data_IF_842666986304
#
_entry.id   IF_842666986304
#
_cell.length_a   1.000
_cell.length_b   1.000
_cell.length_c   1.000
_cell.angle_alpha   90.00
_cell.angle_beta   90.00
_cell.angle_gamma   90.00
#
_symmetry.space_group_name_H-M   'P 1'
#
loop_
_entity.id
_entity.type
_entity.pdbx_description
1 polymer ?
#
# COMPACT_ATOMS: atom_id res chain seq x y z
N UNK A 1 12.85 -5.63 -0.03
CA UNK A 1 12.86 -7.19 -0.79
C UNK A 1 13.58 -7.43 -2.30
N UNK A 2 14.89 -8.07 -1.95
CA UNK A 2 15.55 -8.41 -3.43
C UNK A 2 15.33 -9.55 -4.16
N UNK A 3 13.96 -10.23 -3.48
CA UNK A 3 13.53 -11.66 -4.00
C UNK A 3 13.03 -11.16 -4.99
N UNK A 4 12.74 -12.11 -6.19
CA UNK A 4 11.91 -12.46 -7.32
C UNK A 4 10.47 -12.59 -6.07
N UNK A 5 8.99 -12.37 -7.02
CA UNK A 5 9.09 -11.53 -8.00
C UNK A 5 9.60 -10.11 -8.31
N UNK A 6 9.24 -9.44 -7.16
CA UNK A 6 9.02 -8.04 -7.14
C UNK A 6 10.57 -7.44 -7.66
N UNK A 7 11.41 -7.89 -7.30
CA UNK A 7 12.75 -7.26 -7.77
C UNK A 7 13.22 -7.73 -9.43
N UNK A 8 12.80 -8.79 -10.01
CA UNK A 8 12.76 -8.68 -11.10
C UNK A 8 11.62 -8.15 -11.96
N UNK A 9 10.69 -7.64 -11.26
CA UNK A 9 9.68 -6.66 -11.98
C UNK A 9 10.07 -5.51 -11.48
N UNK A 10 10.90 -4.45 -10.75
CA UNK A 10 11.42 -3.18 -10.65
C UNK A 10 12.94 -3.39 -11.37
N UNK A 11 13.50 -4.31 -11.74
CA UNK A 11 14.78 -4.18 -12.26
C UNK A 11 14.08 -3.98 -14.48
N UNK A 12 13.29 -4.84 -14.33
CA UNK A 12 12.86 -4.92 -15.97
C UNK A 12 12.32 -3.44 -16.14
N UNK A 13 11.78 -2.96 -15.58
CA UNK A 13 11.64 -1.37 -15.49
C UNK A 13 12.45 -0.60 -15.21
N UNK A 14 13.79 -0.50 -14.87
CA UNK A 14 14.94 0.39 -14.89
C UNK A 14 15.60 0.88 -13.51
N UNK A 15 13.75 0.48 -12.57
CA UNK A 15 13.96 0.96 -11.21
C UNK A 15 15.30 0.55 -10.47
N UNK A 16 16.36 1.25 -9.94
CA UNK A 16 17.35 0.95 -9.25
C UNK A 16 17.22 0.18 -7.74
N UNK A 17 16.91 -0.66 -7.47
CA UNK A 17 16.93 -1.06 -6.19
C UNK A 17 18.55 -1.19 -5.50
N UNK A 18 18.67 -0.95 -4.13
CA UNK A 18 19.81 -0.66 -3.45
C UNK A 18 19.26 -1.66 -2.02
N UNK A 19 20.60 -2.54 -1.47
CA UNK A 19 20.59 -3.69 -0.98
C UNK A 19 21.22 -2.40 0.36
N UNK A 20 20.94 -3.15 1.24
CA UNK A 20 20.76 -2.68 2.47
C UNK A 20 20.60 -0.98 2.73
N UNK A 21 19.97 -1.28 4.22
CA UNK A 21 20.04 0.25 5.00
C UNK A 21 20.87 1.49 5.05
N UNK A 22 21.64 2.08 4.25
CA UNK A 22 22.75 3.52 4.81
C UNK A 22 22.39 4.93 4.38
N UNK A 23 22.61 5.49 5.11
CA UNK A 23 22.82 6.80 4.90
C UNK A 23 22.88 7.58 2.69
N UNK A 24 24.45 6.48 2.82
CA UNK A 24 24.42 6.90 1.29
C UNK A 24 23.41 6.88 -0.10
N UNK A 25 22.41 5.95 0.65
CA UNK A 25 21.52 5.31 -0.14
C UNK A 25 20.66 6.63 -0.86
N UNK A 26 20.55 7.95 0.13
CA UNK A 26 19.86 9.09 0.01
C UNK A 26 20.70 9.90 -1.18
N UNK A 27 20.94 9.33 -1.99
CA UNK A 27 21.52 10.64 -2.57
C UNK A 27 21.07 11.94 -3.35
N UNK A 28 21.75 13.06 -3.12
CA UNK A 28 21.12 14.03 -3.62
C UNK A 28 19.88 14.81 -2.43
N UNK A 29 19.17 15.44 -2.89
CA UNK A 29 17.89 15.42 -2.17
C UNK A 29 16.53 15.08 -3.12
N UNK A 30 16.12 13.87 -2.36
CA UNK A 30 15.14 13.68 -2.99
C UNK A 30 14.16 14.22 -2.59
N UNK A 31 12.70 14.40 -3.89
CA UNK A 31 11.73 15.33 -3.93
C UNK A 31 11.33 15.08 -2.48
N UNK A 32 10.75 13.51 -2.47
CA UNK A 32 9.79 12.87 -1.27
C UNK A 32 10.29 11.26 -0.95
N UNK A 33 10.49 11.40 -0.11
CA UNK A 33 11.08 9.96 0.79
C UNK A 33 9.59 9.29 1.23
N UNK A 34 9.38 7.80 0.44
CA UNK A 34 7.85 7.33 1.29
C UNK A 34 8.36 6.07 2.09
N UNK A 35 8.70 6.27 3.23
CA UNK A 35 8.70 4.87 4.95
C UNK A 35 7.63 3.92 4.75
N UNK A 36 8.34 3.01 3.83
CA UNK A 36 7.70 1.31 4.48
C UNK A 36 7.00 1.21 6.09
N UNK A 37 5.74 0.33 6.62
CA UNK A 37 5.83 0.37 7.52
C UNK A 37 6.56 -0.84 8.16
N UNK A 38 7.18 -1.40 7.42
CA UNK A 38 8.39 -2.61 8.37
C UNK A 38 10.03 -1.68 9.02
N UNK A 39 10.36 -0.37 8.34
CA UNK A 39 10.95 0.75 8.77
C UNK A 39 10.65 0.69 10.17
N UNK A 40 11.47 1.09 10.90
CA UNK A 40 11.44 1.43 12.35
C UNK A 40 12.67 2.55 12.69
N UNK A 41 12.28 3.21 13.89
CA UNK A 41 13.38 4.09 14.59
C UNK A 41 15.08 3.73 14.24
N UNK A 42 16.11 4.22 14.17
CA UNK A 42 17.64 3.44 14.51
C UNK A 42 17.86 2.87 12.90
N UNK A 43 16.84 3.07 11.74
CA UNK A 43 17.33 2.50 10.38
C UNK A 43 18.18 3.62 9.71
N UNK A 44 19.25 3.25 9.48
CA UNK A 44 19.91 4.22 9.01
C UNK A 44 19.57 5.64 8.28
N UNK A 45 18.59 4.94 6.77
CA UNK A 45 18.38 5.76 5.94
C UNK A 45 17.30 6.71 7.04
N UNK A 46 16.04 6.25 7.63
CA UNK A 46 15.10 6.69 8.38
C UNK A 46 15.67 7.81 9.33
N UNK A 47 16.96 7.66 9.66
CA UNK A 47 17.26 8.95 11.20
C UNK A 47 17.98 9.66 9.64
N UNK A 48 18.58 9.49 8.60
CA UNK A 48 19.16 10.37 7.57
C UNK A 48 17.85 11.24 7.46
N UNK A 49 16.99 10.63 6.92
CA UNK A 49 15.92 11.38 6.42
C UNK A 49 15.39 12.36 7.74
N UNK A 50 15.04 12.16 8.42
CA UNK A 50 15.19 13.10 9.86
C UNK A 50 16.01 14.34 9.95
N UNK A 51 17.42 13.68 9.81
CA UNK A 51 18.11 14.52 10.10
C UNK A 51 18.31 15.73 9.04
N UNK A 52 18.33 15.00 8.20
CA UNK A 52 18.06 15.97 6.66
C UNK A 52 17.16 16.79 6.52
N UNK A 53 16.27 16.51 7.46
CA UNK A 53 14.86 17.28 7.66
C UNK A 53 14.01 17.38 5.84
N UNK A 54 13.94 16.14 5.42
CA UNK A 54 13.68 15.81 4.06
C UNK A 54 12.42 15.61 4.15
N UNK A 55 11.73 15.85 3.23
CA UNK A 55 10.27 15.62 2.84
C UNK A 55 9.95 14.35 3.01
N UNK A 56 8.89 13.52 4.08
CA UNK A 56 8.38 12.16 3.88
C UNK A 56 7.43 11.86 4.02
N UNK A 57 6.89 11.10 3.76
CA UNK A 57 5.45 10.39 4.07
C UNK A 57 5.49 8.89 4.39
N UNK A 58 4.87 7.81 4.25
CA UNK A 58 3.71 6.88 4.21
C UNK A 58 3.53 6.23 2.83
N UNK A 59 3.53 5.46 2.34
CA UNK A 59 2.76 4.42 1.36
C UNK A 59 1.04 5.19 1.34
N UNK A 60 0.74 4.57 2.76
CA UNK A 60 -0.71 4.76 2.04
C UNK A 60 -1.07 6.32 1.85
N UNK A 61 -0.28 7.35 2.81
CA UNK A 61 -0.68 8.75 2.45
C UNK A 61 -0.09 8.95 1.01
N UNK A 62 1.08 8.39 0.37
CA UNK A 62 1.19 8.72 -0.61
C UNK A 62 -0.15 7.89 -1.59
N UNK A 63 -0.69 7.34 -1.49
CA UNK A 63 -1.64 6.60 -2.49
C UNK A 63 -2.80 7.79 -2.26
N UNK A 64 -2.91 7.64 -0.63
CA UNK A 64 -4.41 8.90 -0.47
C UNK A 64 -4.46 10.28 -1.42
N UNK A 65 -3.27 10.65 -1.27
CA UNK A 65 -2.62 12.22 -2.19
C UNK A 65 -2.71 12.52 -3.45
N UNK A 66 -2.39 11.24 -3.81
CA UNK A 66 -2.34 11.42 -5.37
C UNK A 66 -3.15 10.21 -5.98
N UNK A 67 -3.83 9.33 -5.75
CA UNK A 67 -4.37 8.55 -6.52
C UNK A 67 -5.83 8.34 -6.46
N UNK A 68 -6.15 8.40 -4.66
CA UNK A 68 -7.07 8.11 -3.73
C UNK A 68 -7.87 9.55 -3.93
N UNK A 69 -7.55 10.35 -3.52
CA UNK A 69 -8.19 11.94 -3.62
C UNK A 69 -8.79 12.54 -4.76
N UNK A 70 -10.45 12.57 -4.69
CA UNK A 70 -10.79 12.73 -6.27
C UNK A 70 -11.39 11.63 -6.89
N UNK A 71 -11.22 10.33 -6.82
CA UNK A 71 -11.65 9.11 -6.80
C UNK A 71 -12.86 8.36 -6.08
N UNK A 72 -13.63 7.53 -6.79
CA UNK A 72 -14.26 6.93 -5.81
C UNK A 72 -13.89 5.33 -5.43
N UNK A 73 -13.06 6.03 -4.21
CA UNK A 73 -12.68 4.39 -3.74
C UNK A 73 -13.51 3.23 -3.10
N UNK A 74 -13.04 2.69 -3.44
CA UNK A 74 -13.84 0.87 -3.00
C UNK A 74 -12.89 0.05 -1.83
N UNK A 75 -12.78 0.12 -0.43
CA UNK A 75 -11.76 -0.70 0.38
C UNK A 75 -12.51 -1.67 0.77
N UNK A 76 -11.60 -2.56 0.62
CA UNK A 76 -11.75 -4.30 0.79
C UNK A 76 -11.38 -4.62 2.12
N UNK A 77 -11.57 -4.93 3.22
CA UNK A 77 -10.52 -4.93 4.47
C UNK A 77 -11.83 -6.44 5.23
N UNK A 78 -10.90 -6.67 6.22
CA UNK A 78 -11.23 -8.11 6.85
C UNK A 78 -9.93 -8.59 7.49
N UNK A 79 -10.27 -9.77 7.97
CA UNK A 79 -9.28 -10.41 8.12
C UNK A 79 -8.47 -11.34 7.13
N UNK A 80 -9.74 -12.65 6.35
CA UNK A 80 -9.57 -12.93 5.10
C UNK A 80 -10.12 -12.57 4.50
N UNK A 81 -10.00 -13.36 3.13
CA UNK A 81 -10.31 -13.00 1.77
C UNK A 81 -10.34 -11.65 1.12
N UNK A 82 -9.62 -10.71 1.74
CA UNK A 82 -9.66 -9.33 0.86
C UNK A 82 -8.99 -9.27 -0.58
N UNK A 83 -7.68 -10.01 -0.73
CA UNK A 83 -7.02 -10.14 -2.05
C UNK A 83 -7.84 -10.68 -3.24
N UNK A 84 -8.89 -11.75 -2.68
CA UNK A 84 -9.59 -12.67 -3.37
C UNK A 84 -10.99 -11.66 -3.96
N UNK A 85 -11.41 -11.06 -3.08
CA UNK A 85 -12.93 -10.53 -3.11
C UNK A 85 -12.28 -8.98 -4.25
N UNK A 86 -11.22 -8.25 -3.22
CA UNK A 86 -10.99 -7.08 -4.16
C UNK A 86 -9.96 -7.54 -5.77
N UNK A 87 -10.01 -8.40 -6.06
CA UNK A 87 -9.65 -9.15 -7.38
C UNK A 87 -11.09 -9.36 -8.23
N UNK A 88 -11.62 -10.07 -7.40
CA UNK A 88 -13.47 -10.19 -7.69
C UNK A 88 -13.78 -9.08 -8.49
N UNK A 89 -14.05 -8.20 -7.45
CA UNK A 89 -14.56 -6.81 -7.59
C UNK A 89 -13.89 -6.00 -8.89
N UNK A 90 -12.91 -6.22 -8.99
CA UNK A 90 -12.06 -5.63 -10.40
C UNK A 90 -12.19 -6.20 -10.94
N UNK A 91 -12.43 -7.53 -11.53
CA UNK A 91 -12.63 -8.22 -12.22
C UNK A 91 -14.47 -8.03 -13.12
N UNK A 92 -14.96 -8.01 -12.24
CA UNK A 92 -16.85 -7.40 -12.29
C UNK A 92 -16.50 -5.95 -12.92
N UNK A 93 -15.97 -5.14 -12.25
CA UNK A 93 -15.77 -3.27 -12.94
C UNK A 93 -15.06 -3.33 -14.27
N UNK A 94 -14.07 -4.21 -14.46
CA UNK A 94 -13.39 -4.18 -15.58
C UNK A 94 -14.41 -5.23 -17.06
N UNK A 95 -14.66 -5.86 -16.84
CA UNK A 95 -16.24 -6.50 -17.36
C UNK A 95 -17.20 -5.59 -17.53
N UNK A 96 -17.61 -4.81 -16.86
CA UNK A 96 -18.56 -3.58 -17.05
C UNK A 96 -18.02 -2.28 -17.28
N UNK A 97 -17.04 -2.51 -18.16
CA UNK A 97 -16.33 -1.66 -19.22
C UNK A 97 -15.82 -0.09 -18.31
N UNK A 98 -16.07 -0.33 -16.84
CA UNK A 98 -15.80 0.78 -15.85
C UNK A 98 -14.01 0.62 -16.08
N UNK A 99 -13.46 -0.08 -16.27
CA UNK A 99 -11.72 0.09 -16.16
C UNK A 99 -11.03 0.76 -14.97
N UNK A 100 -11.05 0.09 -13.68
CA UNK A 100 -10.88 0.56 -12.66
C UNK A 100 -9.23 0.35 -12.44
N UNK A 101 -8.76 2.08 -11.59
CA UNK A 101 -7.60 1.85 -11.25
C UNK A 101 -7.95 0.82 -9.79
N UNK A 102 -6.74 0.17 -9.42
CA UNK A 102 -6.84 -0.96 -8.47
C UNK A 102 -5.53 -1.10 -7.95
N UNK A 103 -5.17 -1.58 -6.41
CA UNK A 103 -3.79 -1.92 -5.71
C UNK A 103 -4.43 -3.18 -5.12
N UNK A 104 -4.03 -4.07 -5.52
CA UNK A 104 -4.36 -5.67 -5.14
C UNK A 104 -2.49 -6.66 -4.54
N UNK A 105 -2.95 -6.78 -3.11
CA UNK A 105 -1.17 -7.35 -2.50
C UNK A 105 -0.69 -8.52 -2.91
N UNK A 106 -1.63 -8.95 -4.25
CA UNK A 106 -1.31 -10.28 -4.97
C UNK A 106 -0.78 -9.90 -6.56
N UNK A 107 -1.22 -10.70 -7.02
CA UNK A 107 -1.49 -10.53 -8.79
C UNK A 107 -2.47 -11.43 -9.17
N UNK A 108 -3.55 -11.19 -9.67
CA UNK A 108 -4.52 -11.68 -9.95
C UNK A 108 -4.69 -12.64 -11.38
N UNK A 109 -5.10 -13.51 -11.20
CA UNK A 109 -4.67 -14.88 -12.68
C UNK A 109 -5.33 -14.47 -13.43
N UNK A 110 -6.27 -13.27 -13.40
CA UNK A 110 -6.85 -12.23 -15.02
C UNK A 110 -6.11 -11.11 -15.04
N UNK A 111 -5.31 -10.97 -14.13
CA UNK A 111 -4.50 -9.66 -14.85
C UNK A 111 -3.31 -9.93 -14.72
N UNK A 112 -2.10 -9.40 -15.40
CA UNK A 112 -0.74 -9.10 -14.93
C UNK A 112 -0.06 -8.69 -14.52
N UNK A 113 -0.29 -7.78 -13.48
CA UNK A 113 -0.10 -7.00 -12.22
C UNK A 113 -0.93 -6.68 -11.28
N UNK A 114 -0.51 -6.42 -9.88
CA UNK A 114 -1.37 -6.54 -8.55
C UNK A 114 -1.69 -4.75 -8.85
N UNK A 115 -1.24 -4.04 -9.59
CA UNK A 115 -1.37 -2.67 -9.13
C UNK A 115 -1.44 -1.99 -11.13
N UNK A 116 -2.69 -1.16 -11.34
CA UNK A 116 -2.85 -0.38 -12.31
C UNK A 116 -3.65 1.01 -11.98
N UNK A 117 -3.63 1.86 -12.86
CA UNK A 117 -3.84 3.08 -12.37
C UNK A 117 -4.45 3.34 -14.21
N UNK A 118 -5.61 4.04 -13.50
CA UNK A 118 -6.60 4.68 -15.13
C UNK A 118 -6.96 6.33 -14.92
N UNK A 119 -7.86 6.41 -15.98
CA UNK A 119 -8.19 7.69 -16.15
C UNK A 119 -10.02 7.61 -15.37
N UNK A 120 -10.08 5.85 -14.61
CA UNK A 120 -11.81 5.74 -14.13
C UNK A 120 -11.87 6.29 -13.10
N UNK A 121 -13.13 6.65 -12.69
CA UNK A 121 -13.57 7.77 -11.60
C UNK A 121 -13.45 6.45 -10.40
N UNK A 122 -13.17 5.10 -10.30
CA UNK A 122 -13.12 3.98 -9.75
C UNK A 122 -11.68 3.87 -9.07
N UNK A 123 -11.60 3.60 -8.23
CA UNK A 123 -10.65 2.75 -7.28
C UNK A 123 -10.17 1.62 -6.35
N UNK A 124 -10.41 0.52 -6.44
CA UNK A 124 -10.30 -0.72 -5.86
C UNK A 124 -8.86 -0.96 -5.13
N UNK A 125 -8.89 -1.25 -3.79
CA UNK A 125 -7.84 -1.29 -2.81
C UNK A 125 -8.30 -2.37 -1.59
N UNK A 126 -7.10 -3.41 -1.22
CA UNK A 126 -7.17 -3.71 -0.22
C UNK A 126 -6.76 -2.95 1.20
N UNK A 127 -7.63 -3.13 1.80
CA UNK A 127 -7.56 -2.72 3.48
C UNK A 127 -7.04 -3.63 4.28
N UNK A 128 -5.54 -3.26 4.12
CA UNK A 128 -4.72 -3.96 5.33
C UNK A 128 -5.06 -2.98 6.71
N UNK A 129 -4.90 -4.09 7.58
CA UNK A 129 -5.28 -3.86 8.85
C UNK A 129 -3.63 -3.22 9.72
N UNK A 130 -2.06 -3.70 8.95
CA UNK A 130 -1.49 -3.43 10.01
C UNK A 130 -1.01 -1.82 9.94
N UNK A 131 -0.23 -1.35 10.76
CA UNK A 131 0.19 0.09 11.03
C UNK A 131 0.72 0.70 9.72
N UNK A 132 0.79 1.77 9.43
CA UNK A 132 0.80 2.51 8.66
C UNK A 132 2.04 3.13 8.19
N UNK A 133 3.11 3.21 9.23
CA UNK A 133 4.67 3.68 9.54
C UNK A 133 4.87 3.57 10.75
N UNK A 134 6.45 4.06 11.10
CA UNK A 134 6.94 4.03 12.45
C UNK A 134 6.02 5.12 13.36
N UNK A 135 5.83 5.94 12.84
CA UNK A 135 5.21 7.78 13.07
C UNK A 135 3.80 7.69 12.84
N UNK A 136 3.28 6.95 12.12
CA UNK A 136 2.04 6.38 12.16
C UNK A 136 1.35 5.43 12.25
N UNK A 137 0.71 4.75 13.75
CA UNK A 137 0.29 3.83 14.13
C UNK A 137 -1.12 3.19 13.76
N UNK A 138 -2.30 4.13 13.01
CA UNK A 138 -3.07 3.85 12.56
C UNK A 138 -3.15 2.89 11.46
N UNK A 139 -3.92 1.98 11.30
CA UNK A 139 -4.46 1.35 9.98
C UNK A 139 -4.10 2.18 8.83
N UNK A 140 -3.57 0.71 7.97
CA UNK A 140 -3.83 1.67 6.42
C UNK A 140 -4.80 2.19 5.63
N UNK A 141 -5.76 1.29 6.11
CA UNK A 141 -7.16 1.66 5.80
C UNK A 141 -7.57 2.56 5.91
N UNK A 142 -7.68 3.34 6.72
CA UNK A 142 -7.88 4.81 7.38
C UNK A 142 -7.55 5.34 7.01
N UNK A 143 -6.70 5.49 5.57
CA UNK A 143 -6.19 6.54 4.45
C UNK A 143 -6.86 6.43 3.44
N UNK A 144 -7.59 5.85 3.50
CA UNK A 144 -8.19 5.20 1.67
C UNK A 144 -9.01 6.25 1.62
N UNK A 145 -9.88 6.63 2.25
CA UNK A 145 -10.82 7.52 1.98
C UNK A 145 -12.69 6.80 1.61
N UNK A 146 -12.51 5.65 2.28
CA UNK A 146 -13.09 4.74 1.34
C UNK A 146 -15.19 5.40 1.03
N UNK A 147 -15.57 5.32 -0.05
CA UNK A 147 -16.68 6.14 -0.25
C UNK A 147 -17.81 4.55 -0.32
N UNK A 148 -17.06 3.53 -0.72
CA UNK A 148 -18.16 2.16 -0.67
C UNK A 148 -16.76 1.37 0.42
N UNK A 149 -16.70 0.90 1.66
CA UNK A 149 -15.85 -0.11 2.10
C UNK A 149 -16.79 -1.43 2.35
N UNK A 150 -16.16 -2.26 2.04
CA UNK A 150 -16.45 -4.10 2.24
C UNK A 150 -15.55 -4.62 3.22
N UNK A 151 -16.54 -5.25 4.39
CA UNK A 151 -16.04 -5.46 5.12
C UNK A 151 -16.59 -7.23 5.16
N UNK A 152 -15.27 -7.74 4.74
CA UNK A 152 -15.40 -9.42 4.28
C UNK A 152 -16.00 -10.54 5.76
N UNK A 153 -14.86 -10.01 6.84
CA UNK A 153 -14.98 -11.00 7.97
C UNK A 153 -14.48 -9.95 8.96
N UNK A 154 -14.81 -10.06 10.12
CA UNK A 154 -14.29 -9.59 11.46
C UNK A 154 -13.93 -11.03 12.39
N UNK A 155 -12.25 -11.53 12.49
CA UNK A 155 -12.02 -12.20 13.15
C UNK A 155 -10.68 -11.83 13.86
N UNK A 156 -10.60 -12.34 15.35
CA UNK A 156 -9.05 -11.88 16.28
C UNK A 156 -8.04 -12.76 15.52
N UNK A 157 -7.38 -11.78 14.57
CA UNK A 157 -6.04 -11.94 13.87
C UNK A 157 -5.00 -10.72 14.68
N UNK A 158 -3.99 -11.58 14.03
CA UNK A 158 -2.65 -10.70 14.39
C UNK A 158 -2.60 -10.09 15.53
N UNK A 159 -2.68 -11.04 16.64
CA UNK A 159 -2.37 -10.58 18.15
C UNK A 159 -1.02 -10.04 18.66
N UNK A 160 -0.37 -9.89 17.67
CA UNK A 160 1.13 -9.36 17.78
C UNK A 160 0.78 -7.98 17.76
N UNK A 161 -0.69 -7.25 17.16
CA UNK A 161 -1.17 -5.87 16.96
C UNK A 161 -2.04 -5.49 17.81
N UNK A 162 -2.72 -6.09 17.47
CA UNK A 162 -4.18 -6.09 18.47
C UNK A 162 -4.56 -7.10 19.47
N UNK A 163 -4.25 -6.53 20.99
CA UNK A 163 -5.50 -7.07 21.78
C UNK A 163 -6.09 -8.17 21.86
N UNK A 164 -7.37 -7.63 21.32
CA UNK A 164 -8.30 -8.47 20.76
C UNK A 164 -9.35 -7.58 20.02
N UNK A 165 -10.32 -8.41 19.83
CA UNK A 165 -11.21 -8.29 19.08
C UNK A 165 -12.10 -6.78 18.78
N UNK A 166 -11.83 -5.86 19.92
CA UNK A 166 -12.69 -4.60 20.19
C UNK A 166 -11.10 -3.92 19.44
N UNK A 167 -10.20 -4.07 19.80
CA UNK A 167 -9.10 -3.21 18.87
C UNK A 167 -9.02 -3.35 17.69
N UNK A 168 -9.85 -4.16 16.56
CA UNK A 168 -9.51 -4.48 15.49
C UNK A 168 -10.86 -3.25 14.89
#
# INVERSE_FOLDING_TARGET
NVYPPKSTFLAARGIKVREGYREENLIGAPDLVVIGNAISRGNPEAEAVLERKLLYCSLPELLKDTFIRGERSIVVAGAHGKTTTASLLTWVFEHSGLNPSYLIGGIPNNFSQGARFTDSAWFIIEGDEYDTAFFDKRSKFVHYLPEVAVLNNLEFDHGDIFRDLEDI
#
